data_IF_538948691779
#
_entry.id   IF_538948691779
#
_cell.length_a   1.000
_cell.length_b   1.000
_cell.length_c   1.000
_cell.angle_alpha   90.00
_cell.angle_beta   90.00
_cell.angle_gamma   90.00
#
_symmetry.space_group_name_H-M   'P 1'
#
loop_
_entity.id
_entity.type
_entity.pdbx_description
1 polymer ?
#
# COMPACT_ATOMS: atom_id res chain seq x y z
N UNK A 1 11.82 -49.28 -50.80
CA UNK A 1 12.32 -49.13 -49.84
C UNK A 1 13.32 -48.61 -49.36
N UNK A 2 13.72 -47.31 -50.38
CA UNK A 2 14.40 -46.03 -50.11
C UNK A 2 13.48 -45.33 -49.26
N UNK A 3 12.22 -44.58 -50.29
CA UNK A 3 11.78 -43.42 -49.17
C UNK A 3 10.97 -43.81 -48.41
N UNK A 4 10.44 -44.94 -47.75
CA UNK A 4 10.15 -45.55 -46.30
C UNK A 4 11.52 -44.82 -45.39
N UNK A 5 12.50 -45.31 -45.63
CA UNK A 5 13.41 -44.66 -44.63
C UNK A 5 13.49 -43.05 -44.82
N UNK A 6 13.47 -42.09 -45.81
CA UNK A 6 13.03 -41.01 -45.89
C UNK A 6 12.18 -40.27 -44.81
N UNK A 7 10.89 -40.96 -44.75
CA UNK A 7 9.39 -40.87 -44.50
C UNK A 7 9.61 -40.91 -42.50
N UNK A 8 10.21 -41.99 -42.24
CA UNK A 8 11.07 -42.15 -41.02
C UNK A 8 11.24 -41.16 -40.37
N UNK A 9 12.58 -40.66 -41.32
CA UNK A 9 13.65 -39.33 -40.53
C UNK A 9 12.84 -37.97 -41.07
N UNK A 10 11.93 -38.24 -42.26
CA UNK A 10 11.18 -36.51 -42.22
C UNK A 10 10.03 -36.25 -40.67
N UNK A 11 9.67 -37.66 -40.25
CA UNK A 11 8.31 -37.03 -39.30
C UNK A 11 9.34 -37.70 -37.64
N UNK A 12 10.24 -37.87 -37.70
CA UNK A 12 11.04 -38.21 -36.39
C UNK A 12 11.55 -36.72 -35.96
N UNK A 13 12.09 -36.04 -36.96
CA UNK A 13 13.43 -34.77 -37.22
C UNK A 13 11.98 -33.97 -36.14
N UNK A 14 10.68 -33.19 -36.18
CA UNK A 14 9.61 -32.22 -35.59
C UNK A 14 9.65 -32.81 -34.57
N UNK A 15 9.23 -33.96 -33.62
CA UNK A 15 9.09 -34.08 -32.64
C UNK A 15 10.10 -34.06 -31.55
N UNK A 16 11.75 -34.18 -31.86
CA UNK A 16 12.96 -33.74 -30.95
C UNK A 16 12.93 -31.76 -30.83
N UNK A 17 11.98 -31.22 -31.45
CA UNK A 17 11.97 -29.82 -30.96
C UNK A 17 10.85 -29.27 -29.82
N UNK A 18 10.82 -30.39 -28.74
CA UNK A 18 10.28 -29.95 -27.51
C UNK A 18 11.42 -28.88 -27.00
N UNK A 19 11.22 -27.46 -27.15
CA UNK A 19 11.96 -26.87 -26.59
C UNK A 19 11.26 -27.46 -24.87
N UNK A 20 12.35 -27.34 -23.78
CA UNK A 20 12.44 -27.60 -22.14
C UNK A 20 11.77 -25.50 -22.24
N UNK A 21 10.65 -25.28 -22.77
CA UNK A 21 9.93 -24.14 -21.89
C UNK A 21 10.28 -24.37 -20.31
N UNK A 22 11.35 -24.15 -19.96
CA UNK A 22 11.26 -24.02 -18.64
C UNK A 22 9.57 -22.97 -17.92
N UNK A 23 8.77 -23.53 -17.30
CA UNK A 23 7.81 -22.86 -16.72
C UNK A 23 8.05 -21.29 -16.18
N UNK A 24 8.59 -20.55 -16.86
CA UNK A 24 8.57 -19.09 -16.78
C UNK A 24 8.12 -18.17 -15.90
N UNK A 25 6.26 -18.73 -16.16
CA UNK A 25 5.28 -18.29 -15.68
C UNK A 25 5.33 -18.23 -14.00
N UNK A 26 6.03 -19.20 -13.61
CA UNK A 26 6.33 -19.06 -12.01
C UNK A 26 7.18 -18.83 -11.56
N UNK A 27 8.03 -17.91 -12.13
CA UNK A 27 9.59 -17.38 -11.95
C UNK A 27 9.12 -15.50 -11.81
N UNK A 28 7.87 -15.19 -12.45
CA UNK A 28 7.07 -14.20 -12.24
C UNK A 28 5.90 -13.73 -11.70
N UNK A 29 5.86 -14.52 -10.47
CA UNK A 29 4.25 -14.30 -9.98
C UNK A 29 5.33 -13.89 -8.01
N UNK A 30 4.56 -12.50 -8.76
CA UNK A 30 4.87 -11.94 -7.40
C UNK A 30 3.50 -12.27 -6.53
N UNK A 31 3.95 -13.14 -5.43
CA UNK A 31 2.95 -13.85 -4.62
C UNK A 31 3.01 -13.13 -3.22
N UNK A 32 3.98 -12.14 -2.45
CA UNK A 32 3.75 -11.79 -1.73
C UNK A 32 2.99 -10.95 -1.43
N UNK A 33 1.86 -10.69 -0.43
CA UNK A 33 0.91 -9.72 -0.21
C UNK A 33 1.91 -8.87 0.45
N UNK A 34 1.50 -7.34 -0.16
CA UNK A 34 2.13 -6.36 0.35
C UNK A 34 1.11 -4.83 0.41
N UNK A 35 1.05 -4.38 1.74
CA UNK A 35 0.21 -3.47 1.57
C UNK A 35 0.99 -2.06 1.58
N UNK A 36 0.20 -0.85 0.73
CA UNK A 36 0.83 -0.02 0.78
C UNK A 36 -0.33 1.44 0.47
N UNK A 37 0.53 2.90 0.99
CA UNK A 37 -0.88 3.87 0.45
C UNK A 37 -0.99 4.27 -0.65
N UNK A 38 -2.38 4.42 -1.12
CA UNK A 38 -1.94 4.92 -2.46
C UNK A 38 -1.03 5.84 -2.84
N UNK A 39 -1.46 6.84 -1.85
CA UNK A 39 -0.95 8.36 -2.03
C UNK A 39 0.80 8.62 -2.01
N UNK A 40 1.10 7.69 -0.93
CA UNK A 40 2.25 6.92 -0.87
C UNK A 40 3.29 6.95 -2.41
N UNK A 41 2.29 5.97 -3.62
CA UNK A 41 2.48 5.31 -4.65
C UNK A 41 2.44 6.66 -5.75
N UNK A 42 1.92 7.87 -5.57
CA UNK A 42 1.55 8.43 -6.98
C UNK A 42 1.98 10.29 -6.09
N UNK A 43 2.55 10.19 -5.22
CA UNK A 43 2.89 11.35 -4.68
C UNK A 43 4.73 11.40 -4.40
N UNK A 44 5.09 12.65 -4.83
CA UNK A 44 6.33 12.59 -4.54
C UNK A 44 6.73 12.35 -2.74
N UNK A 45 7.97 12.15 -2.29
CA UNK A 45 8.57 12.35 -1.55
C UNK A 45 8.64 13.67 -0.51
N UNK A 46 8.45 14.15 0.46
CA UNK A 46 8.94 15.34 0.47
C UNK A 46 10.22 15.57 0.91
N UNK A 47 11.29 16.57 1.02
CA UNK A 47 11.91 17.12 1.27
C UNK A 47 12.60 16.74 3.06
N UNK A 48 13.49 15.97 3.06
CA UNK A 48 14.28 15.16 4.12
C UNK A 48 13.46 13.88 4.82
N UNK A 49 12.46 13.34 3.65
CA UNK A 49 11.52 11.89 4.38
C UNK A 49 11.49 11.15 2.89
N UNK A 50 10.79 10.24 3.58
CA UNK A 50 10.85 9.04 3.08
C UNK A 50 9.65 8.74 2.47
N UNK A 51 8.60 9.62 2.46
CA UNK A 51 7.34 9.50 2.08
C UNK A 51 6.51 10.55 2.17
N UNK A 52 5.51 10.88 1.48
CA UNK A 52 4.94 12.20 1.06
C UNK A 52 3.82 13.00 1.91
N UNK A 53 4.56 14.22 1.91
CA UNK A 53 3.69 15.31 3.13
C UNK A 53 2.10 15.75 2.36
N UNK A 54 1.56 15.04 2.32
CA UNK A 54 0.15 15.67 1.83
C UNK A 54 -0.50 16.68 2.07
N UNK A 55 -1.49 17.64 0.82
CA UNK A 55 -2.06 18.67 0.78
C UNK A 55 -2.33 18.79 2.35
N UNK A 56 -2.32 19.97 2.66
CA UNK A 56 -3.21 20.51 4.19
C UNK A 56 -4.59 20.41 3.92
N UNK A 57 -5.40 19.63 5.28
CA UNK A 57 -6.71 19.45 5.92
C UNK A 57 -7.04 20.86 6.62
N UNK A 58 -7.93 21.37 6.78
CA UNK A 58 -8.39 22.59 7.25
C UNK A 58 -9.11 22.12 8.49
N UNK A 59 -8.87 22.85 9.42
CA UNK A 59 -9.68 22.17 10.94
C UNK A 59 -11.14 22.37 10.49
N UNK A 60 -11.71 20.70 11.30
CA UNK A 60 -12.88 20.93 11.07
C UNK A 60 -13.59 20.21 9.47
N UNK A 61 -12.50 19.66 8.84
CA UNK A 61 -13.10 19.01 7.88
C UNK A 61 -13.62 17.63 7.67
N UNK A 62 -13.89 17.23 9.00
CA UNK A 62 -14.22 16.18 9.32
C UNK A 62 -13.25 14.68 8.48
N UNK A 63 -14.61 13.75 8.57
CA UNK A 63 -13.88 12.66 8.25
C UNK A 63 -13.31 12.40 7.10
N UNK A 64 -11.62 11.67 6.59
CA UNK A 64 -11.16 11.51 5.74
C UNK A 64 -10.66 10.02 5.49
N UNK A 65 -10.86 9.66 4.70
CA UNK A 65 -9.97 8.08 4.65
C UNK A 65 -9.21 7.73 3.29
N UNK A 66 -7.94 7.17 3.94
CA UNK A 66 -7.31 6.81 3.09
C UNK A 66 -6.92 5.56 2.57
N UNK A 67 -6.53 5.44 1.58
CA UNK A 67 -6.99 4.24 0.46
C UNK A 67 -5.64 3.55 0.60
N UNK A 68 -5.86 2.37 1.40
CA UNK A 68 -4.13 1.38 1.17
C UNK A 68 -4.60 0.20 0.19
N UNK A 69 -3.54 -0.42 -0.75
CA UNK A 69 -3.90 -0.86 -1.75
C UNK A 69 -2.93 -2.39 -1.12
N UNK A 70 -3.60 -3.33 -1.91
CA UNK A 70 -3.07 -4.92 -1.94
C UNK A 70 -2.05 -4.76 -2.62
N UNK A 71 -0.85 -5.34 -2.66
CA UNK A 71 -0.09 -5.69 -3.91
C UNK A 71 -0.14 -7.41 -3.69
N UNK A 72 0.40 -7.83 -4.94
CA UNK A 72 0.61 -9.35 -4.90
C UNK A 72 -0.58 -10.23 -4.93
N UNK A 73 -0.91 -11.72 -4.51
CA UNK A 73 -1.70 -12.69 -4.32
C UNK A 73 -2.95 -12.05 -3.40
N UNK A 74 -4.12 -12.11 -4.16
CA UNK A 74 -5.37 -12.00 -3.76
C UNK A 74 -5.68 -12.96 -2.29
N UNK A 75 -6.26 -12.49 -1.36
CA UNK A 75 -6.25 -13.37 -0.33
C UNK A 75 -8.10 -13.68 0.05
N UNK A 76 -8.26 -15.25 0.18
CA UNK A 76 -9.72 -15.14 0.15
C UNK A 76 -10.18 -15.30 1.52
N UNK A 77 -9.54 -14.23 2.94
CA UNK A 77 -9.92 -14.22 3.98
C UNK A 77 -9.67 -12.67 4.15
N UNK A 78 -10.62 -12.11 4.98
CA UNK A 78 -10.49 -10.85 5.67
C UNK A 78 -8.85 -11.00 5.87
N UNK A 79 -8.36 -9.97 5.87
CA UNK A 79 -6.70 -9.59 6.61
C UNK A 79 -6.86 -8.36 7.48
N UNK A 80 -7.20 -7.93 8.53
CA UNK A 80 -6.94 -6.78 9.12
C UNK A 80 -5.37 -6.40 9.65
N UNK A 81 -4.83 -5.55 9.08
CA UNK A 81 -3.34 -4.87 8.96
C UNK A 81 -3.39 -4.14 10.05
N UNK A 82 -2.16 -4.29 10.91
CA UNK A 82 -1.75 -3.13 11.95
C UNK A 82 -1.44 -1.38 11.31
N UNK A 83 -1.36 -0.55 12.00
CA UNK A 83 -0.82 0.86 11.51
C UNK A 83 -0.20 1.13 12.79
N UNK A 84 0.78 2.26 12.69
CA UNK A 84 1.11 2.92 13.56
C UNK A 84 1.61 4.38 13.31
N UNK A 85 1.51 5.19 14.28
CA UNK A 85 1.51 6.69 14.24
C UNK A 85 3.44 6.39 14.67
N UNK A 86 4.22 7.29 13.31
CA UNK A 86 5.25 7.60 13.76
C UNK A 86 5.65 9.00 15.06
N UNK A 87 5.75 8.56 15.90
CA UNK A 87 5.89 9.85 17.28
C UNK A 87 6.89 10.94 17.08
N UNK A 88 7.92 10.39 16.83
CA UNK A 88 8.98 10.94 16.00
C UNK A 88 8.68 12.54 15.05
N UNK A 89 8.12 11.79 13.98
CA UNK A 89 7.38 12.93 12.95
C UNK A 89 6.41 13.52 13.34
N UNK A 90 5.67 13.12 13.90
CA UNK A 90 3.98 13.44 14.62
C UNK A 90 4.10 14.72 15.41
N UNK A 91 3.66 15.43 14.83
CA UNK A 91 3.26 16.87 15.76
C UNK A 91 1.61 17.15 16.35
N UNK A 92 0.98 16.34 15.19
CA UNK A 92 -0.89 16.16 15.61
C UNK A 92 -0.83 15.72 17.00
N UNK A 93 -2.01 16.24 17.90
CA UNK A 93 -2.38 15.13 18.91
C UNK A 93 -3.55 14.76 18.97
N UNK A 94 -4.01 13.74 19.12
CA UNK A 94 -5.71 13.04 19.25
C UNK A 94 -6.23 13.81 20.30
N UNK A 95 -7.31 13.65 19.72
CA UNK A 95 -8.42 13.80 20.66
C UNK A 95 -8.30 15.71 20.75
N UNK A 96 -7.10 16.30 19.57
CA UNK A 96 -7.24 17.57 19.47
C UNK A 96 -7.38 18.01 18.29
N UNK A 97 -6.18 17.12 17.47
CA UNK A 97 -6.41 18.03 16.14
C UNK A 97 -7.08 16.78 15.44
N UNK A 98 -6.92 15.26 15.82
CA UNK A 98 -7.42 14.47 15.28
C UNK A 98 -8.23 13.11 15.91
N UNK A 99 -8.63 12.45 15.21
CA UNK A 99 -9.81 11.24 15.90
C UNK A 99 -9.57 10.06 14.74
N UNK A 100 -9.11 8.71 15.28
CA UNK A 100 -9.28 7.73 14.57
C UNK A 100 -10.31 6.75 14.84
N UNK A 101 -12.01 6.94 14.25
CA UNK A 101 -13.17 6.17 14.50
C UNK A 101 -12.99 4.54 14.70
N UNK A 102 -11.90 4.16 13.67
CA UNK A 102 -11.65 2.76 13.24
C UNK A 102 -10.36 2.72 13.94
N UNK A 103 -9.58 3.46 14.95
CA UNK A 103 -8.51 3.13 15.33
C UNK A 103 -7.41 2.91 14.57
N UNK A 104 -6.09 2.20 15.23
CA UNK A 104 -4.86 2.04 13.89
C UNK A 104 -4.81 0.74 13.30
N UNK A 105 -5.84 0.36 12.69
CA UNK A 105 -6.21 -1.02 12.04
C UNK A 105 -6.72 -0.71 10.63
N UNK A 106 -6.57 -1.58 9.75
CA UNK A 106 -7.32 -1.14 8.10
C UNK A 106 -7.52 -3.05 7.54
N UNK A 107 -8.68 -3.38 7.09
CA UNK A 107 -9.18 -4.57 6.79
C UNK A 107 -9.07 -4.47 5.60
N UNK A 108 -8.41 -5.46 4.78
CA UNK A 108 -8.81 -5.86 3.30
C UNK A 108 -9.83 -7.11 3.70
N UNK A 109 -10.95 -7.10 3.22
CA UNK A 109 -12.04 -8.14 3.13
C UNK A 109 -11.55 -8.87 1.67
N UNK A 110 -12.12 -10.21 2.32
CA UNK A 110 -12.06 -11.51 1.39
C UNK A 110 -12.11 -11.09 0.02
N UNK A 111 -10.89 -11.06 -1.03
CA UNK A 111 -11.16 -11.13 -2.28
C UNK A 111 -11.08 -9.26 -2.56
N UNK A 112 -10.76 -8.87 -2.13
CA UNK A 112 -9.91 -7.31 -2.10
C UNK A 112 -8.68 -6.70 -1.96
N UNK A 113 -8.61 -5.80 -2.56
CA UNK A 113 -7.47 -5.37 -3.01
C UNK A 113 -6.92 -3.95 -2.04
N UNK A 114 -7.89 -3.67 -1.47
CA UNK A 114 -8.15 -2.35 -0.70
C UNK A 114 -8.44 -2.41 0.61
N UNK A 115 -8.07 -1.47 1.34
CA UNK A 115 -8.59 -1.09 2.58
C UNK A 115 -8.65 0.50 2.87
N UNK A 116 -9.43 0.68 4.12
CA UNK A 116 -8.56 2.29 4.08
C UNK A 116 -8.68 2.79 5.66
N UNK A 117 -7.78 3.91 5.56
CA UNK A 117 -7.43 3.94 7.22
C UNK A 117 -8.42 5.62 7.30
N UNK A 118 -9.65 5.70 8.17
CA UNK A 118 -10.32 6.57 8.84
C UNK A 118 -9.50 7.82 9.41
N UNK A 119 -9.68 8.75 9.27
CA UNK A 119 -8.87 10.01 10.46
C UNK A 119 -9.92 10.98 10.22
N UNK A 120 -10.72 11.48 11.44
CA UNK A 120 -11.48 12.47 11.64
C UNK A 120 -10.54 13.61 12.04
N UNK A 121 -10.76 14.55 11.26
CA UNK A 121 -9.70 15.90 11.44
C UNK A 121 -10.82 16.66 12.24
N UNK A 122 -10.64 16.77 13.87
CA UNK A 122 -11.58 17.36 14.59
C UNK A 122 -11.41 19.63 14.52
N UNK A 123 -12.18 19.87 15.09
CA UNK A 123 -12.63 20.92 14.81
C UNK A 123 -12.12 21.36 16.35
N UNK A 124 -10.65 22.35 15.93
CA UNK A 124 -9.93 23.13 17.16
C UNK A 124 -10.15 24.33 17.22
N UNK A 125 -9.44 24.63 18.18
CA UNK A 125 -9.53 26.79 18.37
C UNK A 125 -8.23 27.35 16.95
N UNK A 126 -8.63 28.11 15.85
CA UNK A 126 -7.60 28.51 15.87
C UNK A 126 -6.28 29.44 16.20
N UNK A 127 -5.43 28.80 16.09
CA UNK A 127 -4.14 29.40 16.91
C UNK A 127 -3.47 30.69 16.34
N UNK A 128 -3.22 31.25 17.13
CA UNK A 128 -2.90 32.77 16.76
C UNK A 128 -1.69 33.16 17.13
N UNK A 129 -1.05 31.85 17.80
CA UNK A 129 0.59 32.18 18.14
C UNK A 129 0.84 30.18 17.64
N UNK A 130 2.16 30.17 17.06
CA UNK A 130 2.41 28.86 16.97
C UNK A 130 2.58 28.26 15.84
N UNK A 131 2.41 27.01 15.27
CA UNK A 131 3.20 26.33 14.08
C UNK A 131 1.83 26.60 13.40
N UNK A 132 1.31 26.74 12.36
CA UNK A 132 0.46 27.38 11.15
C UNK A 132 -0.20 26.00 10.74
N UNK A 133 0.83 24.81 11.14
CA UNK A 133 -0.02 23.08 10.87
C UNK A 133 0.85 22.23 11.26
N UNK A 134 0.14 21.52 11.89
CA UNK A 134 0.79 20.02 12.81
C UNK A 134 0.71 18.97 11.73
N UNK A 135 1.74 17.89 11.76
CA UNK A 135 1.84 16.65 11.10
C UNK A 135 0.96 15.36 12.20
N UNK A 136 0.58 14.35 11.36
CA UNK A 136 0.26 13.46 11.24
C UNK A 136 1.04 12.36 10.64
N UNK A 137 1.99 11.53 10.92
CA UNK A 137 2.76 10.32 10.22
C UNK A 137 2.17 9.24 10.41
N UNK A 138 1.15 8.65 9.80
CA UNK A 138 0.94 7.12 10.02
C UNK A 138 1.99 6.52 8.78
N UNK A 139 1.75 5.10 9.54
CA UNK A 139 3.25 3.78 8.91
C UNK A 139 2.08 2.37 9.47
N UNK A 140 2.02 2.02 7.77
CA UNK A 140 1.95 0.41 7.80
C UNK A 140 2.50 -0.38 8.44
N UNK A 141 2.04 -1.21 9.38
CA UNK A 141 3.34 -2.18 10.25
C UNK A 141 2.52 -3.56 9.22
N UNK A 142 1.65 -3.98 9.34
CA UNK A 142 0.90 -5.07 8.26
C UNK A 142 0.71 -6.27 9.64
N UNK A 143 0.78 -7.52 9.50
CA UNK A 143 0.67 -8.34 10.22
C UNK A 143 1.54 -9.88 9.29
N UNK A 144 1.11 -10.96 10.13
CA UNK A 144 2.12 -12.18 9.41
C UNK A 144 1.55 -12.50 7.86
N UNK A 145 0.74 -12.32 7.52
CA UNK A 145 0.08 -12.70 6.22
C UNK A 145 0.94 -11.30 5.16
N UNK A 146 0.11 -10.14 5.54
CA UNK A 146 0.18 -9.04 4.89
C UNK A 146 1.60 -7.98 5.18
N UNK A 147 2.51 -7.47 4.34
CA UNK A 147 3.48 -7.28 5.09
C UNK A 147 3.31 -5.81 4.58
N UNK A 148 4.06 -4.96 5.06
CA UNK A 148 4.41 -3.51 4.63
C UNK A 148 4.90 -3.70 3.16
N UNK A 149 5.14 -2.40 2.15
CA UNK A 149 5.78 -1.83 1.48
C UNK A 149 6.46 -1.05 1.19
N UNK A 150 8.16 -1.59 1.43
CA UNK A 150 9.20 -0.68 2.06
C UNK A 150 8.98 0.83 1.89
N UNK A 151 8.89 1.31 0.37
CA UNK A 151 9.04 2.64 -0.47
C UNK A 151 7.71 3.06 0.09
N UNK A 152 6.61 2.80 0.40
CA UNK A 152 5.20 3.44 0.08
C UNK A 152 4.19 2.94 1.71
N UNK A 153 5.22 2.65 2.83
CA UNK A 153 4.76 2.33 3.89
C UNK A 153 4.09 3.27 4.63
N UNK A 154 4.11 4.81 4.28
CA UNK A 154 3.84 5.95 5.14
C UNK A 154 3.40 6.99 4.18
N UNK A 155 2.61 7.65 4.86
CA UNK A 155 2.22 9.23 4.92
C UNK A 155 2.38 10.21 5.87
N UNK A 156 2.18 11.40 5.36
CA UNK A 156 2.11 12.33 6.31
C UNK A 156 1.00 13.46 5.95
N UNK A 157 0.21 13.87 6.49
CA UNK A 157 -1.12 14.58 6.55
C UNK A 157 -0.86 15.98 7.34
N UNK A 158 -0.47 17.03 6.51
CA UNK A 158 -0.78 18.17 7.13
C UNK A 158 -2.35 18.65 7.94
N UNK A 159 -2.18 18.98 8.85
CA UNK A 159 -3.41 19.80 9.63
C UNK A 159 -3.15 21.37 9.78
N UNK A 160 -3.98 22.26 8.47
CA UNK A 160 -3.82 23.25 8.76
C UNK A 160 -5.05 23.77 10.28
N UNK A 161 -4.78 24.97 11.02
CA UNK A 161 -5.12 25.58 12.07
C UNK A 161 -5.54 27.00 11.78
N UNK A 162 -5.46 27.73 10.31
CA UNK A 162 -6.25 28.85 9.82
C UNK A 162 -7.25 28.35 8.31
#
# INVERSE_FOLDING_TARGET
MRYIKFIILALGIPMLLNSCMKETDKDFYFTNALAEFDLATNTANAPGVNYPLLAARLRGSGLISYRINLLGQQLSADQAIALRINGESTTAVEGVHYRLPNGLNATFPANSSFANLDVEVLDFPAQTTGAANVVLVFEIVGNDVVKPSENHKSIGVQINVR
#
